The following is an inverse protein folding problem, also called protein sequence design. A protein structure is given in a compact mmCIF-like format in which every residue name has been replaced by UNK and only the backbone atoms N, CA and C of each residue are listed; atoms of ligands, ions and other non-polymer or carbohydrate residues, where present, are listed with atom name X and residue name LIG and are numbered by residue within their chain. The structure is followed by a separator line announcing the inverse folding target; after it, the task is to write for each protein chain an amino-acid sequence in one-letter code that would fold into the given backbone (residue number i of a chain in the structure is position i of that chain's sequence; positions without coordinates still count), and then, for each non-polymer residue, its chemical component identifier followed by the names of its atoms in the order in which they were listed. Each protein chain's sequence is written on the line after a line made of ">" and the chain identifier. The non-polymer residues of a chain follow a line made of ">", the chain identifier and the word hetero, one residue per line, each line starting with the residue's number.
data_IF_171943130555
#
_entry.id   IF_171943130555
#
_cell.length_a   1.000
_cell.length_b   1.000
_cell.length_c   1.000
_cell.angle_alpha   90.00
_cell.angle_beta   90.00
_cell.angle_gamma   90.00
#
_symmetry.space_group_name_H-M   'P 1'
#
loop_
_entity.id
_entity.type
_entity.pdbx_description
1 polymer ?
#
# COMPACT_ATOMS: atom_id res chain seq x y z
N UNK A 1 -0.64 17.27 -11.53
CA UNK A 1 -0.47 16.98 -12.94
C UNK A 1 -1.32 15.68 -13.30
N UNK A 2 -1.47 15.45 -14.61
CA UNK A 2 -1.62 14.19 -15.01
C UNK A 2 -0.90 13.65 -15.98
N UNK A 3 -0.84 12.36 -15.42
CA UNK A 3 0.31 11.32 -15.71
C UNK A 3 -0.27 10.38 -16.91
N UNK A 4 -1.79 9.72 -16.65
CA UNK A 4 -2.05 8.78 -17.63
C UNK A 4 -3.51 8.84 -17.31
N UNK A 5 -4.21 8.16 -18.38
CA UNK A 5 -5.92 7.76 -18.41
C UNK A 5 -5.35 6.06 -19.30
N UNK A 6 -5.86 5.17 -18.52
CA UNK A 6 -5.83 3.99 -18.67
C UNK A 6 -6.74 3.46 -18.71
N UNK A 7 -7.43 2.33 -20.15
CA UNK A 7 -7.80 1.46 -20.00
C UNK A 7 -7.97 0.54 -21.63
N UNK A 8 -8.82 -0.78 -21.74
CA UNK A 8 -8.12 -1.84 -22.57
C UNK A 8 -7.15 -2.49 -22.26
N UNK A 9 -6.42 -2.08 -21.52
CA UNK A 9 -5.15 -3.01 -21.30
C UNK A 9 -4.97 -3.52 -19.99
N UNK A 10 -4.09 -4.29 -19.92
CA UNK A 10 -4.38 -5.01 -18.49
C UNK A 10 -2.76 -4.94 -17.90
N UNK A 11 -2.15 -4.43 -19.09
CA UNK A 11 -0.64 -3.98 -18.10
C UNK A 11 -0.31 -2.23 -19.48
N UNK A 12 -0.06 -1.72 -18.41
CA UNK A 12 1.02 -0.25 -18.83
C UNK A 12 2.69 -0.54 -20.06
N UNK A 13 2.92 0.14 -20.38
CA UNK A 13 3.95 0.75 -20.38
C UNK A 13 4.42 1.09 -19.35
N UNK A 14 5.75 1.42 -19.54
CA UNK A 14 6.49 2.18 -18.27
C UNK A 14 6.27 3.66 -18.45
N UNK A 15 5.57 3.88 -17.33
CA UNK A 15 4.58 5.57 -17.16
C UNK A 15 6.07 6.51 -17.11
N UNK A 16 6.27 7.19 -17.68
CA UNK A 16 8.03 8.19 -17.25
C UNK A 16 7.39 9.20 -16.35
N UNK A 17 7.68 9.75 -15.26
CA UNK A 17 7.45 10.95 -14.94
C UNK A 17 8.74 11.50 -14.12
N UNK A 18 8.98 13.05 -14.60
CA UNK A 18 9.90 13.72 -14.97
C UNK A 18 10.11 14.91 -13.59
N UNK A 19 8.74 14.87 -13.43
CA UNK A 19 8.35 16.21 -12.44
C UNK A 19 8.82 15.41 -11.36
N UNK A 20 9.26 16.20 -10.18
CA UNK A 20 9.03 16.01 -8.32
C UNK A 20 8.39 15.58 -8.33
N UNK A 21 7.21 14.63 -7.90
CA UNK A 21 6.13 14.74 -6.99
C UNK A 21 6.32 13.93 -5.64
N UNK A 22 5.37 14.47 -4.27
CA UNK A 22 5.18 13.68 -3.29
C UNK A 22 4.45 12.37 -3.07
N UNK A 23 2.99 12.61 -3.80
CA UNK A 23 1.70 11.88 -4.02
C UNK A 23 1.46 11.29 -5.72
N UNK A 24 0.83 10.36 -5.59
CA UNK A 24 0.51 9.72 -6.82
C UNK A 24 -1.42 9.80 -6.52
N UNK A 25 -2.12 10.68 -6.83
CA UNK A 25 -3.45 10.10 -7.11
C UNK A 25 -3.99 9.09 -8.13
N UNK A 26 -4.22 8.08 -7.40
CA UNK A 26 -5.03 7.07 -8.12
C UNK A 26 -6.53 6.71 -8.30
N UNK A 27 -6.94 6.97 -9.13
CA UNK A 27 -9.14 6.88 -9.31
C UNK A 27 -9.25 5.74 -10.36
N UNK A 28 -10.28 4.95 -9.95
CA UNK A 28 -10.46 4.06 -11.02
C UNK A 28 -12.37 4.09 -11.13
N UNK A 29 -12.88 3.72 -11.76
CA UNK A 29 -14.63 3.34 -11.71
C UNK A 29 -15.05 2.08 -11.17
N UNK A 30 -13.77 1.18 -9.92
CA UNK A 30 -13.93 0.11 -9.34
C UNK A 30 -14.31 1.05 -8.17
N UNK A 31 -14.98 0.12 -6.90
CA UNK A 31 -15.22 0.85 -5.51
C UNK A 31 -13.62 -0.08 -5.39
N UNK A 32 -13.19 0.28 -4.17
CA UNK A 32 -11.95 0.13 -3.37
C UNK A 32 -11.56 -1.44 -3.37
N UNK A 33 -12.69 -1.56 -2.29
CA UNK A 33 -13.25 -3.15 -2.58
C UNK A 33 -12.59 -4.41 -3.65
N UNK A 34 -12.97 -3.71 -4.57
CA UNK A 34 -13.67 -4.60 -6.39
C UNK A 34 -12.12 -4.49 -6.50
N UNK A 35 -10.87 -3.94 -6.37
CA UNK A 35 -9.71 -4.08 -6.65
C UNK A 35 -9.40 -5.55 -6.31
N UNK A 36 -8.83 -6.21 -7.42
CA UNK A 36 -8.46 -8.03 -7.06
C UNK A 36 -7.16 -8.24 -7.10
N UNK A 37 -6.65 -8.17 -8.44
CA UNK A 37 -5.37 -8.53 -8.98
C UNK A 37 -5.18 -7.08 -9.42
N UNK A 38 -4.77 -6.09 -9.23
CA UNK A 38 -4.61 -5.10 -9.51
C UNK A 38 -2.82 -5.28 -9.00
N UNK A 39 -1.99 -4.75 -10.06
CA UNK A 39 -0.78 -4.57 -9.34
C UNK A 39 -0.25 -3.22 -9.43
N UNK A 40 0.87 -2.48 -8.77
CA UNK A 40 1.68 -1.31 -8.92
C UNK A 40 3.11 -1.70 -8.66
N UNK A 41 3.90 -1.13 -9.91
CA UNK A 41 5.31 -1.03 -9.57
C UNK A 41 5.64 0.54 -9.34
N UNK A 42 6.35 1.15 -8.81
CA UNK A 42 7.14 2.48 -8.84
C UNK A 42 8.56 1.89 -8.40
N UNK A 43 9.49 2.88 -9.42
CA UNK A 43 11.21 2.82 -9.00
C UNK A 43 11.29 4.24 -9.22
N UNK A 44 12.38 4.83 -8.66
CA UNK A 44 13.13 6.34 -8.87
C UNK A 44 14.52 5.22 -10.08
N UNK A 45 14.38 5.90 -11.20
CA UNK A 45 15.52 5.91 -11.82
C UNK A 45 16.75 6.72 -11.79
N UNK A 46 17.58 6.30 -11.47
CA UNK A 46 18.48 7.45 -10.66
C UNK A 46 19.90 7.50 -12.00
N UNK A 47 19.82 8.93 -12.38
CA UNK A 47 21.10 8.91 -13.37
C UNK A 47 22.56 8.04 -12.98
N UNK A 48 23.16 7.24 -11.94
CA UNK A 48 23.75 6.95 -11.56
C UNK A 48 23.36 5.13 -11.99
N UNK A 49 22.20 4.99 -12.12
CA UNK A 49 21.94 3.56 -12.27
C UNK A 49 21.47 2.40 -10.82
N UNK A 50 21.63 3.56 -9.99
CA UNK A 50 21.51 2.91 -8.77
C UNK A 50 19.97 3.11 -8.04
N UNK A 51 18.78 2.59 -9.14
CA UNK A 51 17.42 2.51 -9.44
C UNK A 51 16.95 2.67 -7.23
N UNK A 52 16.01 3.33 -7.30
CA UNK A 52 15.27 3.20 -5.90
C UNK A 52 13.73 2.52 -5.43
N UNK A 53 13.81 1.47 -5.86
CA UNK A 53 12.39 0.41 -5.92
C UNK A 53 11.77 0.87 -4.30
N UNK A 54 10.53 1.64 -4.92
CA UNK A 54 9.57 1.80 -3.60
C UNK A 54 8.65 0.85 -3.74
N UNK A 55 8.14 0.34 -5.01
CA UNK A 55 7.11 -0.57 -4.75
C UNK A 55 7.20 -1.99 -5.37
N UNK A 56 7.13 -3.02 -5.81
CA UNK A 56 7.70 -3.93 -6.55
C UNK A 56 6.65 -4.95 -7.31
N UNK A 57 5.47 -4.80 -8.03
CA UNK A 57 4.38 -5.77 -8.21
C UNK A 57 3.28 -5.97 -6.56
N UNK A 58 3.02 -4.88 -5.74
CA UNK A 58 2.59 -4.80 -5.22
C UNK A 58 0.85 -4.83 -5.38
N UNK A 59 0.02 -5.37 -4.73
CA UNK A 59 -1.16 -5.12 -5.05
C UNK A 59 -1.78 -3.45 -5.02
N UNK A 60 -2.62 -3.37 -6.35
CA UNK A 60 -2.70 -1.57 -5.85
C UNK A 60 -3.91 -1.18 -4.62
N UNK A 61 -4.37 -2.30 -4.41
CA UNK A 61 -5.50 -1.97 -3.09
C UNK A 61 -4.30 -2.27 -1.96
N UNK A 62 -3.93 -3.03 -1.72
CA UNK A 62 -2.52 -2.72 -0.36
C UNK A 62 -1.50 -1.58 -0.78
N UNK A 63 -1.08 -1.34 -1.64
CA UNK A 63 -0.55 0.00 -1.92
C UNK A 63 -1.45 1.04 -1.84
N UNK A 64 -3.27 1.38 -1.67
CA UNK A 64 -3.48 2.15 -1.62
C UNK A 64 -3.96 2.38 0.09
N UNK A 65 -3.95 1.24 0.50
CA UNK A 65 -4.26 0.71 2.34
C UNK A 65 -2.73 1.43 2.93
N UNK A 66 -1.94 0.86 2.67
CA UNK A 66 -0.93 1.36 3.37
C UNK A 66 -0.25 2.92 2.98
N UNK A 67 -0.09 3.03 1.53
CA UNK A 67 -0.03 4.91 1.67
C UNK A 67 -1.12 6.30 1.87
N UNK A 68 -2.47 5.62 2.27
CA UNK A 68 -3.36 6.57 3.15
C UNK A 68 -3.75 6.26 4.34
N UNK A 69 -2.86 4.98 5.18
CA UNK A 69 -3.56 4.82 6.58
C UNK A 69 -2.86 6.28 7.54
N UNK A 70 -3.73 6.20 8.39
CA UNK A 70 -3.39 7.82 9.12
C UNK A 70 -3.50 9.33 8.66
N UNK A 71 -3.62 9.20 7.35
CA UNK A 71 -3.66 10.72 6.68
C UNK A 71 -5.44 10.91 6.33
N UNK A 72 -4.93 10.82 4.62
CA UNK A 72 -6.36 11.34 4.04
C UNK A 72 -7.04 9.62 3.21
N UNK A 73 -8.70 9.82 3.89
CA UNK A 73 -9.54 8.71 3.25
C UNK A 73 -9.42 8.70 1.72
N UNK A 74 -9.62 7.60 1.41
CA UNK A 74 -9.99 7.15 -0.06
C UNK A 74 -11.53 7.66 -0.21
N UNK A 75 -11.50 8.64 -1.28
CA UNK A 75 -12.79 9.39 -1.73
C UNK A 75 -13.44 8.70 -2.82
N UNK A 76 -14.82 9.31 -3.38
CA UNK A 76 -15.23 8.38 -4.56
C UNK A 76 -16.18 9.28 -5.20
N UNK A 77 -16.42 9.62 -5.88
CA UNK A 77 -17.28 10.67 -6.94
C UNK A 77 -18.23 9.63 -8.00
N UNK A 78 -19.20 10.79 -8.97
CA UNK A 78 -19.68 10.18 -9.75
C UNK A 78 -19.39 9.53 -10.83
N UNK A 79 -18.12 9.47 -11.41
CA UNK A 79 -17.09 8.81 -12.20
C UNK A 79 -16.13 7.90 -12.29
N UNK A 80 -16.17 8.24 -10.70
CA UNK A 80 -14.91 7.42 -9.81
C UNK A 80 -15.60 6.51 -8.62
N UNK A 81 -15.39 5.24 -8.50
CA UNK A 81 -15.73 4.27 -7.46
C UNK A 81 -14.76 3.96 -6.67
N UNK A 82 -13.18 5.03 -7.11
CA UNK A 82 -12.28 5.37 -5.76
C UNK A 82 -11.81 7.06 -6.07
N UNK A 83 -11.10 7.21 -5.50
CA UNK A 83 -9.90 8.55 -5.73
C UNK A 83 -9.40 8.36 -3.97
N UNK A 84 -8.12 8.03 -4.55
CA UNK A 84 -7.20 7.58 -3.73
C UNK A 84 -5.60 8.63 -3.53
N UNK A 85 -5.43 9.45 -2.51
CA UNK A 85 -3.55 9.54 -2.61
C UNK A 85 -3.10 9.57 -1.86
N UNK A 86 -2.49 8.51 -2.59
CA UNK A 86 -1.19 7.90 -2.33
C UNK A 86 0.26 8.28 -2.03
N UNK A 87 0.92 9.32 -0.97
CA UNK A 87 2.21 9.21 -0.47
C UNK A 87 3.04 8.33 -0.85
N UNK A 88 4.06 8.75 -1.53
CA UNK A 88 5.50 8.04 -1.91
C UNK A 88 6.81 8.62 -1.08
N UNK A 89 6.17 9.71 -0.61
CA UNK A 89 7.61 10.92 0.00
C UNK A 89 7.27 11.36 1.28
N UNK A 90 7.55 11.79 1.87
CA UNK A 90 7.41 12.11 3.67
C UNK A 90 7.64 13.97 3.03
N UNK A 91 7.41 14.82 3.68
CA UNK A 91 7.37 16.15 3.99
C UNK A 91 7.56 16.55 2.74
N UNK A 92 7.55 16.15 1.33
CA UNK A 92 8.10 16.51 0.03
C UNK A 92 7.60 15.96 -0.98
N UNK A 93 7.89 16.52 -2.31
CA UNK A 93 8.72 15.71 -3.62
C UNK A 93 9.54 14.73 -3.41
N UNK A 94 9.71 14.02 -4.14
CA UNK A 94 10.84 12.95 -4.36
C UNK A 94 12.10 14.13 -4.93
N UNK A 95 13.47 13.96 -4.46
CA UNK A 95 14.38 14.55 -4.50
C UNK A 95 14.46 13.91 -6.33
N UNK A 96 14.66 14.47 -7.06
CA UNK A 96 14.82 14.41 -8.71
C UNK A 96 16.22 15.32 -9.05
N UNK A 97 17.43 14.64 -9.51
CA UNK A 97 18.52 15.31 -10.44
C UNK A 97 18.07 15.31 -11.70
N UNK A 98 18.72 16.27 -12.33
CA UNK A 98 19.09 16.20 -14.13
C UNK A 98 18.59 14.54 -14.84
N UNK A 99 17.65 14.32 -15.55
CA UNK A 99 17.48 13.07 -16.39
C UNK A 99 16.89 12.18 -15.39
N UNK A 100 16.90 12.14 -14.37
CA UNK A 100 16.38 10.90 -13.20
C UNK A 100 14.75 11.13 -13.05
N UNK A 101 13.99 10.36 -13.13
CA UNK A 101 12.75 10.17 -13.30
C UNK A 101 11.89 8.84 -12.43
N UNK A 102 10.68 9.18 -11.92
CA UNK A 102 10.07 7.89 -11.34
C UNK A 102 9.49 7.45 -12.31
N UNK A 103 9.61 6.12 -12.33
CA UNK A 103 8.71 5.23 -13.33
C UNK A 103 7.69 4.11 -12.65
N UNK A 104 6.71 4.20 -13.20
CA UNK A 104 5.33 3.93 -12.56
C UNK A 104 4.66 2.54 -13.58
N UNK A 105 4.76 1.27 -12.99
CA UNK A 105 3.95 0.19 -14.38
C UNK A 105 2.79 -0.30 -13.50
N UNK A 106 1.78 -0.47 -14.13
CA UNK A 106 0.21 -1.27 -13.66
C UNK A 106 0.20 -2.26 -14.21
N UNK A 107 -0.26 -3.52 -13.66
CA UNK A 107 -0.21 -5.00 -14.20
C UNK A 107 -1.27 -5.32 -13.82
N UNK A 108 -1.83 -6.37 -14.47
CA UNK A 108 -2.92 -7.48 -13.89
C UNK A 108 -4.40 -6.77 -13.66
N UNK A 109 -4.18 -5.50 -14.73
CA UNK A 109 -5.38 -4.54 -14.77
C UNK A 109 -6.69 -5.25 -15.76
N UNK A 110 -8.13 -4.85 -14.37
CA UNK A 110 -8.96 -5.64 -15.09
C UNK A 110 -9.53 -4.40 -16.85
N UNK A 111 -9.47 -4.50 -17.82
CA UNK A 111 -9.46 -4.20 -19.16
C UNK A 111 -10.78 -3.55 -19.59
N UNK A 112 -11.36 -4.03 -18.51
CA UNK A 112 -12.84 -2.89 -18.79
C UNK A 112 -12.73 -1.79 -18.45
N UNK A 113 -12.38 -1.86 -17.06
CA UNK A 113 -12.23 -0.71 -16.11
C UNK A 113 -11.25 0.64 -16.71
N UNK A 114 -11.25 1.87 -16.06
CA UNK A 114 -10.83 3.59 -16.58
C UNK A 114 -9.77 3.49 -15.56
N UNK A 115 -8.37 3.48 -15.33
CA UNK A 115 -7.48 4.05 -14.43
C UNK A 115 -7.04 5.20 -14.56
N UNK A 116 -7.12 6.43 -13.66
CA UNK A 116 -6.38 7.50 -13.70
C UNK A 116 -5.41 7.79 -13.18
N UNK A 117 -4.35 8.38 -13.29
CA UNK A 117 -2.78 8.63 -12.52
C UNK A 117 -2.58 10.42 -12.55
N UNK A 118 -2.21 10.95 -11.70
CA UNK A 118 -2.02 12.25 -11.26
C UNK A 118 -1.11 12.17 -10.68
N UNK A 119 -0.23 12.84 -10.75
CA UNK A 119 1.10 13.42 -9.55
C UNK A 119 0.75 14.63 -9.03
N UNK A 120 1.09 15.10 -7.77
CA UNK A 120 0.77 16.08 -6.67
C UNK A 120 2.29 16.52 -6.69
N UNK A 121 2.62 17.68 -7.48
CA UNK A 121 3.82 18.34 -7.25
C UNK A 121 4.06 19.44 -5.87
N UNK A 122 4.98 19.30 -4.97
CA UNK A 122 5.20 19.86 -3.76
C UNK A 122 6.62 20.90 -4.05
N UNK A 123 6.17 21.99 -3.07
CA UNK A 123 7.24 22.70 -3.23
C UNK A 123 8.57 22.71 -2.85
N UNK A 124 8.63 21.38 -1.72
CA UNK A 124 9.89 21.20 -1.01
C UNK A 124 10.33 19.70 -1.69
N UNK A 125 11.63 19.82 -1.65
CA UNK A 125 11.90 17.72 -1.80
C UNK A 125 12.46 17.15 -0.90
N UNK A 126 12.38 16.08 -1.08
CA UNK A 126 12.74 15.11 0.17
C UNK A 126 13.65 14.03 0.03
N UNK A 127 14.54 13.32 0.55
CA UNK A 127 14.64 11.93 0.40
C UNK A 127 14.58 10.99 1.51
N UNK A 128 13.30 10.89 2.29
CA UNK A 128 12.07 10.31 3.06
C UNK A 128 11.18 9.77 1.89
N UNK A 129 11.05 8.58 1.55
CA UNK A 129 10.59 7.42 0.86
C UNK A 129 9.89 6.24 1.58
N UNK A 130 8.92 6.52 0.89
CA UNK A 130 8.01 5.29 1.22
C UNK A 130 8.52 4.17 0.48
N UNK A 131 8.47 2.89 1.11
CA UNK A 131 8.68 1.19 0.80
C UNK A 131 7.68 0.66 0.88
N UNK A 132 7.46 -0.69 0.16
CA UNK A 132 6.25 -0.99 0.05
C UNK A 132 6.90 -2.45 -0.07
N UNK A 133 7.44 -3.21 0.70
CA UNK A 133 7.39 -4.87 0.45
C UNK A 133 6.28 -5.39 0.45
N UNK A 134 6.66 -6.50 -0.43
CA UNK A 134 5.61 -8.09 -0.13
C UNK A 134 5.87 -8.60 0.67
N UNK A 135 5.45 -9.65 1.49
CA UNK A 135 5.72 -10.77 2.28
C UNK A 135 4.73 -11.97 2.02
N UNK A 136 4.98 -13.24 2.49
CA UNK A 136 3.88 -14.09 2.48
C UNK A 136 4.26 -15.18 3.19
N UNK A 137 3.38 -15.78 4.17
CA UNK A 137 3.02 -17.22 4.47
C UNK A 137 2.58 -18.55 3.59
N UNK A 138 3.49 -19.11 3.47
CA UNK A 138 3.09 -20.06 2.53
C UNK A 138 1.70 -21.17 3.11
N UNK A 139 1.44 -22.10 1.71
CA UNK A 139 0.31 -22.61 2.14
C UNK A 139 0.69 -23.86 3.28
N UNK A 140 1.85 -24.26 2.83
CA UNK A 140 2.78 -25.17 3.93
C UNK A 140 3.08 -24.73 5.22
N UNK A 141 3.06 -23.71 5.85
CA UNK A 141 3.88 -23.11 6.86
C UNK A 141 2.02 -23.02 7.89
N UNK A 142 2.16 -23.75 9.21
CA UNK A 142 1.16 -23.46 10.10
C UNK A 142 1.20 -22.36 10.92
N UNK A 143 2.88 -22.37 11.00
CA UNK A 143 3.52 -20.74 12.22
C UNK A 143 5.17 -20.23 11.00
N UNK A 144 4.16 -18.96 10.76
CA UNK A 144 5.60 -18.39 10.06
C UNK A 144 6.05 -16.94 11.43
N UNK A 145 7.21 -16.84 11.35
CA UNK A 145 7.93 -15.72 12.19
C UNK A 145 8.59 -14.55 10.91
N UNK A 146 7.85 -13.25 10.50
CA UNK A 146 8.19 -12.61 9.67
C UNK A 146 8.61 -11.58 10.41
N UNK A 147 9.72 -11.05 9.90
CA UNK A 147 10.66 -9.86 10.61
C UNK A 147 9.99 -8.71 9.79
N UNK A 148 9.44 -7.75 10.61
CA UNK A 148 9.07 -6.40 10.50
C UNK A 148 9.54 -5.35 11.25
N UNK A 149 10.89 -5.39 11.34
CA UNK A 149 11.93 -4.35 12.46
C UNK A 149 11.83 -3.19 11.31
N UNK A 150 11.76 -1.70 11.62
CA UNK A 150 11.95 -0.88 10.70
C UNK A 150 10.70 -0.33 9.39
N UNK A 151 9.91 -1.57 9.66
CA UNK A 151 7.80 -0.77 9.24
C UNK A 151 7.51 -0.56 9.77
N UNK A 152 6.67 0.68 9.97
CA UNK A 152 5.29 1.30 10.72
C UNK A 152 3.92 0.39 10.22
N UNK A 153 3.59 -0.15 9.41
CA UNK A 153 1.96 -0.94 8.77
C UNK A 153 2.70 -2.14 8.24
N UNK A 154 1.76 -2.95 8.56
CA UNK A 154 1.41 -4.08 7.44
C UNK A 154 -0.41 -4.12 7.09
N UNK A 155 -0.13 -4.49 5.65
CA UNK A 155 -1.61 -4.73 5.40
C UNK A 155 -1.43 -6.18 5.31
N UNK A 156 -2.50 -7.11 5.99
CA UNK A 156 -2.68 -8.87 5.79
C UNK A 156 -4.04 -8.50 5.11
N UNK A 157 -3.57 -9.63 4.19
CA UNK A 157 -4.83 -10.77 3.83
C UNK A 157 -5.37 -11.29 4.98
N UNK A 158 -6.70 -11.10 4.94
CA UNK A 158 -7.98 -11.37 6.30
C UNK A 158 -8.15 -12.82 5.61
N UNK A 159 -7.97 -14.08 6.11
CA UNK A 159 -8.78 -15.04 6.21
C UNK A 159 -9.19 -15.65 7.69
N UNK A 160 -10.19 -16.58 7.57
CA UNK A 160 -10.64 -17.53 8.54
C UNK A 160 -9.80 -18.23 8.97
N UNK A 161 -8.76 -18.85 8.84
CA UNK A 161 -7.89 -19.40 8.73
C UNK A 161 -6.63 -19.49 9.87
N UNK A 162 -6.66 -17.79 10.44
CA UNK A 162 -5.47 -17.12 10.97
C UNK A 162 -6.42 -16.89 12.04
N UNK A 163 -5.54 -17.88 13.52
CA UNK A 163 -6.39 -18.10 14.37
C UNK A 163 -5.70 -16.96 15.24
N UNK A 164 -3.98 -16.68 15.45
CA UNK A 164 -3.64 -15.32 15.85
C UNK A 164 -2.43 -14.93 15.64
N UNK A 165 -1.81 -13.82 15.63
CA UNK A 165 -0.78 -12.88 15.56
C UNK A 165 -0.29 -12.83 17.27
N UNK A 166 1.22 -12.62 17.03
CA UNK A 166 1.80 -12.20 18.04
C UNK A 166 3.22 -11.68 17.68
N UNK A 167 3.23 -10.39 18.19
CA UNK A 167 3.49 -9.04 18.17
C UNK A 167 4.93 -9.21 19.01
N UNK A 168 6.28 -9.53 18.49
CA UNK A 168 7.50 -9.50 19.16
C UNK A 168 8.28 -7.73 19.22
N UNK A 169 7.92 -7.10 20.83
CA UNK A 169 8.07 -5.98 20.20
C UNK A 169 9.98 -5.82 21.33
N UNK A 170 10.56 -4.64 20.00
CA UNK A 170 11.55 -4.02 20.23
C UNK A 170 12.46 -4.02 22.13
N UNK A 171 11.49 -4.74 23.19
CA UNK A 171 11.78 -4.23 24.50
C UNK A 171 11.63 -5.80 24.78
N UNK A 172 11.48 -6.76 23.86
CA UNK A 172 11.36 -8.00 24.33
C UNK A 172 10.06 -8.53 24.95
N UNK A 173 9.44 -7.94 24.63
CA UNK A 173 7.71 -8.56 24.97
C UNK A 173 7.17 -8.99 23.99
N UNK A 174 6.95 -10.18 24.65
CA UNK A 174 5.32 -10.50 23.25
C UNK A 174 4.19 -10.47 23.84
N UNK A 175 3.48 -9.52 22.86
CA UNK A 175 2.06 -9.97 23.16
C UNK A 175 1.01 -10.78 21.92
N UNK A 176 0.01 -11.54 22.36
CA UNK A 176 -0.69 -12.39 21.54
C UNK A 176 -2.09 -11.49 21.41
N UNK A 177 -2.41 -11.55 20.25
CA UNK A 177 -3.89 -10.45 19.89
C UNK A 177 -4.41 -11.68 18.99
N UNK A 178 -5.96 -11.31 19.14
CA UNK A 178 -7.01 -11.99 17.94
C UNK A 178 -6.84 -11.07 16.61
N UNK A 179 -7.55 -11.16 15.40
CA UNK A 179 -7.32 -10.63 14.34
C UNK A 179 -8.82 -9.56 14.17
N UNK A 180 -9.10 -9.93 15.26
CA UNK A 180 -10.37 -8.79 15.74
C UNK A 180 -9.84 -7.54 16.60
N UNK A 181 -8.98 -7.73 17.98
CA UNK A 181 -8.52 -6.61 18.50
C UNK A 181 -7.67 -6.24 17.59
N UNK A 182 -6.80 -6.20 16.98
CA UNK A 182 -5.98 -5.91 16.12
C UNK A 182 -6.70 -4.89 14.70
N UNK A 183 -8.04 -5.89 14.74
CA UNK A 183 -8.69 -4.43 13.69
C UNK A 183 -9.11 -3.32 14.32
N UNK A 184 -9.74 -3.36 15.53
CA UNK A 184 -10.49 -2.35 16.36
C UNK A 184 -8.88 -1.44 16.93
N UNK A 185 -8.01 -1.85 16.86
CA UNK A 185 -6.73 -1.06 17.03
C UNK A 185 -6.03 0.11 15.83
N UNK A 186 -6.43 -0.82 14.98
CA UNK A 186 -5.93 -0.29 13.37
C UNK A 186 -7.41 0.87 13.30
N UNK A 187 -8.85 0.64 13.60
CA UNK A 187 -9.75 1.58 13.16
C UNK A 187 -9.46 2.67 14.16
N UNK A 188 -9.50 2.64 15.75
CA UNK A 188 -9.31 3.26 16.07
C UNK A 188 -8.06 4.30 16.02
N UNK A 189 -6.89 4.17 15.00
CA UNK A 189 -6.18 5.26 14.54
C UNK A 189 -6.61 5.58 13.24
N UNK A 190 -6.87 4.92 12.45
CA UNK A 190 -7.78 5.15 10.87
C UNK A 190 -9.35 4.74 10.85
N UNK A 191 -10.17 5.60 11.62
CA UNK A 191 -11.52 5.29 11.71
C UNK A 191 -12.09 5.39 10.42
N UNK A 192 -11.85 6.05 9.48
CA UNK A 192 -12.23 6.51 8.21
C UNK A 192 -11.68 5.81 6.59
N UNK A 193 -11.42 4.71 6.47
CA UNK A 193 -10.93 4.62 5.10
C UNK A 193 -11.16 4.70 3.77
N UNK A 194 -12.36 4.76 3.62
CA UNK A 194 -13.16 5.09 2.69
C UNK A 194 -14.12 6.31 2.64
N UNK A 195 -14.44 7.13 2.47
CA UNK A 195 -16.09 7.75 1.62
C UNK A 195 -16.71 7.73 0.45
N UNK A 196 -17.38 6.93 0.43
CA UNK A 196 -18.93 6.63 -0.82
C UNK A 196 -19.08 8.16 -1.64
N UNK A 197 -19.50 8.66 -2.42
CA UNK A 197 -20.39 9.20 -3.04
C UNK A 197 -21.73 9.59 -2.31
N UNK A 198 -22.19 8.24 -1.83
CA UNK A 198 -23.94 8.21 -1.52
C UNK A 198 -23.65 8.63 0.44
N UNK A 199 -22.47 8.83 0.62
CA UNK A 199 -21.99 9.90 2.05
C UNK A 199 -21.69 8.18 3.16
N UNK A 200 -21.28 7.07 2.50
CA UNK A 200 -20.86 5.46 3.37
C UNK A 200 -20.20 5.49 3.85
N UNK A 201 -19.52 5.66 4.97
CA UNK A 201 -18.07 5.45 5.99
C UNK A 201 -18.01 4.14 5.65
N UNK A 202 -16.59 3.78 5.67
CA UNK A 202 -16.10 2.39 5.19
C UNK A 202 -14.96 2.40 6.58
N UNK A 203 -15.37 1.39 6.84
CA UNK A 203 -14.08 1.81 7.83
C UNK A 203 -12.76 0.78 8.13
N UNK A 204 -13.01 0.36 7.27
CA UNK A 204 -12.11 -1.30 6.80
C UNK A 204 -12.77 -1.92 5.73
N UNK A 205 -11.68 -2.80 4.94
CA UNK A 205 -12.39 -3.77 4.02
C UNK A 205 -12.36 -5.17 5.12
N UNK A 206 -13.39 -5.86 4.09
CA UNK A 206 -13.38 -7.10 4.55
C UNK A 206 -12.41 -8.30 4.70
N UNK A 207 -11.77 -7.91 3.26
CA UNK A 207 -10.61 -9.19 3.32
C UNK A 207 -9.73 -8.81 3.89
N UNK A 208 -9.09 -6.93 4.52
CA UNK A 208 -7.69 -6.82 4.62
C UNK A 208 -8.06 -6.23 6.49
N UNK A 209 -6.70 -6.37 7.07
CA UNK A 209 -6.32 -6.29 8.24
C UNK A 209 -4.63 -5.48 8.04
N UNK A 210 -5.25 -4.24 8.26
CA UNK A 210 -4.16 -3.48 8.71
C UNK A 210 -3.37 -3.42 10.54
N UNK A 211 -2.27 -3.22 10.62
CA UNK A 211 -1.32 -3.96 11.34
C UNK A 211 0.06 -2.95 11.67
N UNK A 212 -0.76 -2.02 12.91
CA UNK A 212 0.02 -1.00 13.07
C UNK A 212 1.56 -1.81 13.60
N UNK A 213 2.74 -1.54 13.31
CA UNK A 213 3.92 -2.13 13.39
C UNK A 213 4.81 -1.10 14.11
N UNK A 214 4.44 -0.45 14.50
CA UNK A 214 5.21 0.84 15.40
C UNK A 214 5.46 -0.01 16.77
N UNK A 215 7.54 0.20 16.73
CA UNK A 215 7.99 -0.66 17.89
C UNK A 215 8.17 -2.35 17.97
N UNK A 216 7.20 -2.53 17.19
CA UNK A 216 7.45 -4.18 16.46
C UNK A 216 8.57 -4.82 15.54
N UNK A 217 9.26 -5.36 16.05
CA UNK A 217 10.30 -5.94 15.16
C UNK A 217 10.27 -7.74 14.69
N UNK A 218 9.32 -8.65 15.34
CA UNK A 218 8.31 -9.48 14.45
C UNK A 218 7.32 -9.57 14.86
N UNK A 219 6.76 -10.61 13.44
CA UNK A 219 4.87 -10.70 13.50
C UNK A 219 5.27 -12.22 13.60
N UNK A 220 4.61 -13.19 14.54
CA UNK A 220 4.12 -14.52 13.89
C UNK A 220 2.48 -14.56 14.09
N UNK A 221 2.38 -15.81 13.01
CA UNK A 221 1.01 -15.83 12.58
C UNK A 221 0.91 -17.27 12.68
N UNK A 222 -0.14 -17.40 13.23
CA UNK A 222 -0.80 -18.75 13.46
C UNK A 222 -1.78 -19.28 12.54
N UNK A 223 -2.05 -19.96 11.08
CA UNK A 223 -2.88 -20.71 10.65
C UNK A 223 -2.85 -22.02 10.09
N UNK A 224 -4.39 -22.11 9.86
CA UNK A 224 -4.57 -23.65 8.81
C UNK A 224 -3.90 -23.57 7.65
N UNK A 225 -3.15 -25.11 7.55
CA UNK A 225 -2.39 -25.28 6.48
C UNK A 225 -3.68 -25.27 5.54
N UNK A 226 -2.90 -24.88 3.91
CA UNK A 226 -3.33 -24.96 2.59
C UNK A 226 -3.89 -23.49 2.41
N UNK A 227 -3.64 -22.57 3.27
CA UNK A 227 -3.87 -21.11 2.61
C UNK A 227 -3.05 -19.74 2.71
N UNK A 228 -2.65 -19.44 1.76
CA UNK A 228 -1.39 -18.32 1.55
C UNK A 228 -1.93 -17.11 2.20
N UNK A 229 -1.24 -16.59 2.93
CA UNK A 229 -1.61 -15.06 3.58
C UNK A 229 -0.38 -14.22 3.47
N UNK A 230 -1.01 -13.15 2.45
CA UNK A 230 0.09 -11.99 1.92
C UNK A 230 -0.35 -10.81 2.73
N UNK A 231 0.92 -10.13 3.18
CA UNK A 231 1.08 -9.34 3.89
C UNK A 231 1.76 -7.46 2.22
N UNK A 232 2.00 -6.87 2.81
CA UNK A 232 2.70 -5.50 1.92
C UNK A 232 2.98 -4.89 3.36
N UNK A 233 4.39 -4.77 3.54
CA UNK A 233 4.53 -3.75 4.97
C UNK A 233 5.03 -2.60 4.49
N UNK A 234 5.13 -1.60 5.17
CA UNK A 234 5.95 -0.15 5.03
C UNK A 234 6.24 0.53 5.50
N UNK A 235 7.65 1.30 5.10
CA UNK A 235 8.67 1.36 5.83
C UNK A 235 8.90 2.76 5.13
N UNK A 236 9.08 3.80 5.92
CA UNK A 236 9.53 5.40 6.05
C UNK A 236 11.37 4.85 5.71
N UNK A 237 12.29 5.16 4.70
CA UNK A 237 13.81 5.36 4.71
C UNK A 237 13.95 6.48 4.08
N UNK A 238 15.22 7.36 4.54
CA UNK A 238 16.17 7.93 4.01
C UNK A 238 17.08 7.45 2.36
N UNK A 239 16.82 8.10 1.21
CA UNK A 239 17.64 7.55 0.31
C UNK A 239 18.87 8.41 -0.09
#
# INVERSE_FOLDING_TARGET
>A
MKIATITGVTKTQELTVTKSIGSIIISSGLALGQLTTEKITIYIERGNGSNVILANKVLLKDFILASTYGTEATQSDSNNGFIALCEIADEGSVYLAEKESIKIVLEDLDEDMRYDLHGIEEPVSTNNLYFFEQKTVASEEFNKKIDVQGFDLAIMTVDATVSDLSYQYSNGQVVKYLPFELQTLSRDIDPIQALSQNGTVVQGLIDRLTLPLVGVVGLEINKSQGYVINFVVRALKTV
#
